data_IF_867554737826
#
_entry.id   IF_867554737826
#
_cell.length_a   1.000
_cell.length_b   1.000
_cell.length_c   1.000
_cell.angle_alpha   90.00
_cell.angle_beta   90.00
_cell.angle_gamma   90.00
#
_symmetry.space_group_name_H-M   'P 1'
#
loop_
_entity.id
_entity.type
_entity.pdbx_description
1 polymer ?
#
# COMPACT_ATOMS: atom_id res chain seq x y z
N UNK A 1 10.98 8.70 28.43
CA UNK A 1 10.88 9.71 27.13
C UNK A 1 11.32 9.34 25.65
N UNK A 2 12.23 8.31 25.68
CA UNK A 2 12.60 7.31 24.81
C UNK A 2 11.48 6.34 24.05
N UNK A 3 10.41 6.02 24.97
CA UNK A 3 9.66 5.07 24.65
C UNK A 3 8.15 5.54 23.66
N UNK A 4 7.92 7.40 24.40
CA UNK A 4 6.89 7.65 23.67
C UNK A 4 7.79 7.95 21.96
N UNK A 5 8.70 8.66 22.42
CA UNK A 5 9.27 8.66 20.47
C UNK A 5 9.14 7.58 20.09
N UNK A 6 9.61 6.03 20.05
CA UNK A 6 9.40 5.07 19.59
C UNK A 6 7.98 4.85 19.13
N UNK A 7 7.17 5.19 20.29
CA UNK A 7 5.30 4.98 19.85
C UNK A 7 4.91 5.74 18.89
N UNK A 8 5.59 6.97 18.96
CA UNK A 8 4.56 7.92 17.69
C UNK A 8 5.34 7.58 16.66
N UNK A 9 6.69 7.21 16.50
CA UNK A 9 7.48 6.96 15.38
C UNK A 9 6.72 5.50 14.40
N UNK A 10 6.35 4.52 15.43
CA UNK A 10 5.19 3.08 15.02
C UNK A 10 4.52 3.96 14.43
N UNK A 11 3.50 4.29 15.28
CA UNK A 11 2.54 5.29 14.99
C UNK A 11 2.21 5.89 13.38
N UNK A 12 3.54 6.38 13.56
CA UNK A 12 3.54 7.41 12.16
C UNK A 12 3.27 6.30 11.00
N UNK A 13 4.39 5.37 11.16
CA UNK A 13 4.72 4.16 9.96
C UNK A 13 3.50 3.74 9.64
N UNK A 14 2.29 3.06 11.13
CA UNK A 14 1.32 2.58 10.34
C UNK A 14 0.31 3.40 9.63
N UNK A 15 0.31 4.91 9.81
CA UNK A 15 -0.62 5.87 9.45
C UNK A 15 -0.25 5.91 8.02
N UNK A 16 1.60 5.97 7.94
CA UNK A 16 1.97 6.32 6.43
C UNK A 16 1.54 4.76 5.39
N UNK A 17 1.75 3.87 6.32
CA UNK A 17 1.60 2.18 5.74
C UNK A 17 -0.44 1.97 5.05
N UNK A 18 -1.25 2.61 5.67
CA UNK A 18 -2.47 3.04 5.52
C UNK A 18 -3.06 3.48 4.64
N UNK A 19 -2.37 4.86 4.94
CA UNK A 19 -2.65 5.88 3.43
C UNK A 19 -2.14 5.51 2.50
N UNK A 20 -0.45 4.95 2.26
CA UNK A 20 -0.46 4.20 1.01
C UNK A 20 -0.94 2.97 0.39
N UNK A 21 -1.55 2.11 0.85
CA UNK A 21 -2.46 1.16 0.92
C UNK A 21 -3.49 1.61 0.12
N UNK A 22 -4.53 2.40 0.93
CA UNK A 22 -5.65 3.17 0.38
C UNK A 22 -5.51 3.59 -1.12
N UNK A 23 -4.56 4.63 -1.31
CA UNK A 23 -4.16 5.21 -2.55
C UNK A 23 -3.79 4.08 -3.39
N UNK A 24 -2.99 2.74 -2.91
CA UNK A 24 -2.90 1.73 -4.07
C UNK A 24 -4.31 1.22 -4.30
N UNK A 25 -5.24 0.87 -3.58
CA UNK A 25 -5.88 0.15 -3.56
C UNK A 25 -7.01 1.08 -4.86
N UNK A 26 -7.38 2.18 -4.24
CA UNK A 26 -7.73 3.31 -5.44
C UNK A 26 -7.61 3.16 -6.86
N UNK A 27 -6.21 2.95 -7.04
CA UNK A 27 -5.54 3.18 -8.30
C UNK A 27 -5.72 1.73 -9.04
N UNK A 28 -5.52 0.54 -8.21
CA UNK A 28 -6.12 -0.76 -8.83
C UNK A 28 -7.07 -1.05 -9.11
N UNK A 29 -8.54 -0.51 -8.79
CA UNK A 29 -9.94 -0.62 -8.64
C UNK A 29 -10.22 -0.38 -10.01
N UNK A 30 -9.71 1.16 -10.16
CA UNK A 30 -10.09 2.23 -10.96
C UNK A 30 -9.01 1.79 -12.58
N UNK A 31 -8.25 1.10 -12.61
CA UNK A 31 -7.38 0.39 -13.81
C UNK A 31 -8.06 -0.68 -14.36
N UNK A 32 -8.86 0.06 -15.60
CA UNK A 32 -9.70 -1.20 -16.50
C UNK A 32 -8.67 -2.10 -17.53
N UNK A 33 -7.24 -1.97 -17.44
CA UNK A 33 -6.52 -3.04 -17.76
C UNK A 33 -5.94 -4.56 -17.29
N UNK A 34 -6.57 -4.37 -16.03
CA UNK A 34 -6.77 -5.55 -14.89
C UNK A 34 -7.75 -6.15 -14.47
N UNK A 35 -7.45 -7.54 -14.74
CA UNK A 35 -8.93 -8.56 -14.54
C UNK A 35 -8.89 -8.72 -13.10
N UNK A 36 -10.56 -8.99 -12.79
CA UNK A 36 -10.81 -9.23 -11.17
C UNK A 36 -9.63 -9.95 -10.60
N UNK A 37 -9.42 -11.43 -11.16
CA UNK A 37 -7.94 -11.58 -9.82
C UNK A 37 -6.83 -11.36 -9.98
N UNK A 38 -6.38 -10.13 -11.05
CA UNK A 38 -5.12 -9.89 -10.99
C UNK A 38 -5.08 -8.69 -10.24
N UNK A 39 -6.73 -7.69 -10.32
CA UNK A 39 -6.60 -6.59 -9.02
C UNK A 39 -6.84 -7.44 -7.96
N UNK A 40 -7.63 -8.29 -7.51
CA UNK A 40 -7.40 -9.36 -5.94
C UNK A 40 -5.54 -9.02 -5.56
N UNK A 41 -4.85 -9.99 -6.60
CA UNK A 41 -3.50 -10.47 -6.17
C UNK A 41 -2.83 -9.23 -5.93
N UNK A 42 -3.49 -7.85 -6.59
CA UNK A 42 -2.63 -6.69 -6.39
C UNK A 42 -3.18 -5.65 -5.08
N UNK A 43 -4.30 -6.31 -4.49
CA UNK A 43 -4.73 -5.69 -3.44
C UNK A 43 -3.89 -6.27 -2.56
N UNK A 44 -4.07 -7.69 -2.50
CA UNK A 44 -3.49 -8.39 -1.22
C UNK A 44 -1.60 -7.74 -1.12
N UNK A 45 -0.98 -7.55 -2.04
CA UNK A 45 0.09 -6.73 -2.22
C UNK A 45 0.34 -5.84 -1.48
N UNK A 46 -0.88 -4.85 -1.91
CA UNK A 46 -0.72 -3.37 -1.20
C UNK A 46 -1.08 -4.13 0.39
N UNK A 47 -1.90 -4.53 0.77
CA UNK A 47 -2.19 -5.25 2.44
C UNK A 47 -0.71 -4.92 2.96
N UNK A 48 0.21 -6.23 2.30
CA UNK A 48 1.49 -6.60 2.97
C UNK A 48 2.33 -5.82 2.98
N UNK A 49 2.89 -4.78 1.86
CA UNK A 49 3.84 -3.87 1.61
C UNK A 49 3.45 -2.78 0.53
N UNK A 50 2.33 -1.85 0.84
CA UNK A 50 2.23 -0.84 -0.01
C UNK A 50 3.63 0.07 -0.91
N UNK A 51 4.41 0.04 -0.11
CA UNK A 51 5.53 0.88 -0.27
C UNK A 51 6.23 0.42 -1.63
N UNK A 52 6.55 -0.67 -1.54
CA UNK A 52 7.46 -1.68 -2.60
C UNK A 52 6.41 -1.79 -3.55
N UNK A 53 5.29 -2.19 -3.48
CA UNK A 53 4.76 -2.96 -4.43
C UNK A 53 4.18 -1.68 -4.95
N UNK A 54 4.04 -0.87 -4.79
CA UNK A 54 3.40 0.35 -5.40
C UNK A 54 4.76 0.71 -6.55
N UNK A 55 6.10 0.51 -6.49
CA UNK A 55 6.80 1.03 -7.64
C UNK A 55 6.97 -0.34 -8.52
N UNK A 56 6.63 -1.40 -7.84
CA UNK A 56 6.25 -2.85 -8.99
C UNK A 56 4.98 -3.03 -9.74
N UNK A 57 4.04 -1.73 -8.41
CA UNK A 57 2.94 -1.73 -10.12
C UNK A 57 3.08 -0.40 -10.88
N UNK A 58 3.76 0.52 -10.68
CA UNK A 58 4.14 1.38 -11.64
C UNK A 58 4.93 0.63 -12.80
N UNK A 59 6.12 -0.53 -11.99
CA UNK A 59 7.20 -0.94 -13.66
C UNK A 59 6.58 -1.84 -14.47
N UNK A 60 5.38 -2.33 -13.82
CA UNK A 60 4.44 -3.43 -14.73
C UNK A 60 3.37 -2.75 -15.73
N UNK A 61 3.32 -1.43 -15.41
CA UNK A 61 2.75 -0.82 -16.23
C UNK A 61 3.35 -0.06 -17.49
#
# INVERSE_FOLDING_TARGET
>A
MTELLVQTILLIAVLAHLVLASVMYKKINTDPSLSFHQKNLWRLRALIFPAYYWFAFRKKK
#
